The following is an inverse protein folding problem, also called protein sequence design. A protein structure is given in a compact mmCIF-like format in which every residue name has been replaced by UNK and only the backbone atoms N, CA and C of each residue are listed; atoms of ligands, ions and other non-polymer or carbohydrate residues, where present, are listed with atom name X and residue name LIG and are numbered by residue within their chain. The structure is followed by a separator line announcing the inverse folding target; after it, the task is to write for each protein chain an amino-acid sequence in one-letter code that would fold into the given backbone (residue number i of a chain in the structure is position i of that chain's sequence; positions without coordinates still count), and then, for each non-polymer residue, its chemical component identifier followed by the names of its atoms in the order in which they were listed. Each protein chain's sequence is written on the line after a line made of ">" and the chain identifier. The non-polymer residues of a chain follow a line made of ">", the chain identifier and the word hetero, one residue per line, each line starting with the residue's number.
data_IF_684883000288
#
_entry.id   IF_684883000288
#
_cell.length_a   1.000
_cell.length_b   1.000
_cell.length_c   1.000
_cell.angle_alpha   90.00
_cell.angle_beta   90.00
_cell.angle_gamma   90.00
#
_symmetry.space_group_name_H-M   'P 1'
#
loop_
_entity.id
_entity.type
_entity.pdbx_description
1 polymer ?
#
# COMPACT_ATOMS: atom_id res chain seq x y z
N UNK A 1 12.59 9.40 -6.05
CA UNK A 1 12.96 10.69 -6.25
C UNK A 1 12.84 11.34 -7.47
N UNK A 2 13.80 10.76 -8.39
CA UNK A 2 13.67 10.90 -9.84
C UNK A 2 12.63 10.09 -10.66
N UNK A 3 12.29 9.69 -10.32
CA UNK A 3 11.34 9.26 -11.54
C UNK A 3 10.14 9.90 -11.76
N UNK A 4 9.59 10.47 -10.13
CA UNK A 4 8.48 11.41 -10.12
C UNK A 4 8.74 12.77 -10.73
N UNK A 5 9.60 13.17 -10.19
CA UNK A 5 10.34 14.28 -10.48
C UNK A 5 10.68 14.52 -12.51
N UNK A 6 11.01 13.54 -12.83
CA UNK A 6 11.28 13.09 -14.54
C UNK A 6 10.11 13.25 -15.34
N UNK A 7 9.17 12.24 -14.72
CA UNK A 7 7.61 12.85 -15.05
C UNK A 7 6.95 13.34 -14.95
N UNK A 8 7.16 14.38 -14.33
CA UNK A 8 6.49 15.54 -14.08
C UNK A 8 7.25 16.73 -15.00
N UNK A 9 8.50 16.51 -15.05
CA UNK A 9 9.20 16.92 -16.59
C UNK A 9 8.91 16.90 -17.48
N UNK A 10 8.40 15.82 -18.00
CA UNK A 10 7.91 14.57 -19.30
C UNK A 10 6.44 16.16 -19.36
N UNK A 11 5.85 15.58 -18.37
CA UNK A 11 4.09 16.31 -18.17
C UNK A 11 4.45 17.72 -18.72
N UNK A 12 5.43 18.75 -18.10
CA UNK A 12 5.70 20.21 -18.85
C UNK A 12 5.68 20.30 -19.88
N UNK A 13 6.31 19.27 -20.41
CA UNK A 13 6.91 19.08 -21.83
C UNK A 13 5.86 18.93 -23.10
N UNK A 14 5.45 17.56 -22.78
CA UNK A 14 4.23 17.16 -23.56
C UNK A 14 3.16 17.97 -23.59
N UNK A 15 2.67 18.95 -22.42
CA UNK A 15 1.61 19.81 -22.71
C UNK A 15 0.52 19.73 -22.77
N UNK A 16 -0.32 18.67 -22.94
CA UNK A 16 -1.43 18.01 -23.25
C UNK A 16 -1.44 16.67 -22.15
N UNK A 17 -2.92 16.78 -21.53
CA UNK A 17 -2.78 15.85 -20.55
C UNK A 17 -3.36 14.70 -21.06
N UNK A 18 -4.30 14.45 -22.22
CA UNK A 18 -4.63 13.46 -22.63
C UNK A 18 -3.40 12.49 -23.45
N UNK A 19 -2.60 13.43 -24.24
CA UNK A 19 -1.52 12.47 -24.68
C UNK A 19 0.18 12.19 -24.03
N UNK A 20 -0.07 12.94 -22.61
CA UNK A 20 0.73 12.51 -21.57
C UNK A 20 0.19 11.26 -20.70
N UNK A 21 -1.48 10.80 -20.83
CA UNK A 21 -1.68 9.56 -20.01
C UNK A 21 -1.32 8.17 -21.34
N UNK A 22 -1.98 8.88 -22.17
CA UNK A 22 -1.39 7.47 -23.40
C UNK A 22 -0.12 7.30 -22.98
N UNK A 23 0.60 8.38 -23.24
CA UNK A 23 2.39 7.84 -22.91
C UNK A 23 2.70 6.72 -22.23
N UNK A 24 2.09 7.29 -21.03
CA UNK A 24 2.28 6.66 -19.68
C UNK A 24 1.86 5.39 -19.46
N UNK A 25 0.45 5.17 -20.21
CA UNK A 25 0.22 3.61 -20.27
C UNK A 25 0.91 2.83 -21.55
N UNK A 26 1.20 3.15 -22.79
CA UNK A 26 2.09 2.54 -23.36
C UNK A 26 3.59 2.57 -22.83
N UNK A 27 3.96 3.43 -22.44
CA UNK A 27 5.10 2.86 -21.61
C UNK A 27 5.20 1.90 -20.20
N UNK A 28 3.82 2.26 -19.42
CA UNK A 28 3.91 1.40 -18.46
C UNK A 28 3.44 0.03 -18.64
N UNK A 29 2.68 -0.72 -20.47
CA UNK A 29 2.94 -1.96 -21.17
C UNK A 29 3.70 -2.46 -21.52
N UNK A 30 4.83 -1.48 -22.28
CA UNK A 30 6.28 -1.95 -22.27
C UNK A 30 7.17 -2.67 -21.26
N UNK A 31 6.89 -1.98 -20.29
CA UNK A 31 7.77 -2.40 -18.88
C UNK A 31 6.73 -3.52 -18.58
N UNK A 32 6.00 -3.26 -18.07
CA UNK A 32 5.19 -4.63 -17.57
C UNK A 32 5.41 -5.65 -18.86
N UNK A 33 5.50 -5.86 -19.98
CA UNK A 33 5.73 -6.43 -20.61
C UNK A 33 7.06 -7.08 -20.75
N UNK A 34 7.96 -6.72 -20.39
CA UNK A 34 9.03 -6.76 -20.45
C UNK A 34 9.45 -7.39 -19.10
N UNK A 35 8.95 -6.91 -17.90
CA UNK A 35 9.23 -6.98 -15.87
C UNK A 35 8.58 -8.89 -16.46
N UNK A 36 7.35 -9.03 -17.29
CA UNK A 36 6.46 -10.47 -17.41
C UNK A 36 7.37 -11.64 -18.16
N UNK A 37 8.09 -10.79 -19.36
CA UNK A 37 8.92 -11.66 -20.16
C UNK A 37 10.07 -11.49 -20.06
N UNK A 38 11.13 -11.61 -19.40
CA UNK A 38 12.74 -11.35 -19.19
C UNK A 38 13.49 -12.18 -19.94
N UNK A 39 13.02 -13.45 -20.55
CA UNK A 39 13.48 -14.07 -21.08
C UNK A 39 13.75 -13.57 -22.76
N UNK A 40 12.48 -12.90 -23.26
CA UNK A 40 12.18 -12.35 -24.74
C UNK A 40 12.77 -10.91 -25.04
N UNK A 41 13.94 -11.22 -25.36
CA UNK A 41 14.99 -9.96 -26.15
C UNK A 41 14.30 -9.29 -26.92
N UNK A 42 13.74 -9.62 -27.87
CA UNK A 42 13.33 -9.50 -29.30
C UNK A 42 12.09 -8.21 -29.06
N UNK A 43 11.51 -8.05 -28.08
CA UNK A 43 10.27 -7.42 -27.78
C UNK A 43 11.11 -6.54 -26.63
N UNK A 44 11.46 -5.87 -26.20
CA UNK A 44 12.44 -4.76 -25.64
C UNK A 44 12.66 -3.42 -26.01
N UNK A 45 12.09 -3.07 -27.50
CA UNK A 45 12.22 -2.02 -28.32
C UNK A 45 10.78 -1.22 -27.92
N UNK A 46 11.15 -0.11 -28.51
CA UNK A 46 10.09 0.88 -28.34
C UNK A 46 9.77 1.34 -29.73
N UNK A 47 8.65 -0.26 -29.65
CA UNK A 47 8.13 0.33 -30.98
C UNK A 47 6.91 0.67 -31.33
N UNK A 48 6.07 1.45 -30.48
CA UNK A 48 4.83 2.26 -30.87
C UNK A 48 4.95 3.59 -31.21
N UNK A 49 4.29 3.71 -32.23
CA UNK A 49 3.96 5.30 -32.73
C UNK A 49 3.70 6.41 -31.95
N UNK A 50 3.25 6.07 -30.97
CA UNK A 50 3.23 7.46 -29.53
C UNK A 50 3.91 7.25 -29.35
N UNK A 51 4.88 6.90 -28.31
CA UNK A 51 6.48 6.72 -28.06
C UNK A 51 7.51 7.02 -28.65
N UNK A 52 7.25 6.44 -30.23
CA UNK A 52 7.82 7.14 -31.07
C UNK A 52 8.16 8.46 -31.40
N UNK A 53 6.58 9.01 -31.15
CA UNK A 53 6.34 10.80 -31.61
C UNK A 53 6.72 11.70 -30.39
N UNK A 54 7.61 10.95 -29.54
CA UNK A 54 7.54 11.44 -28.12
C UNK A 54 8.89 11.28 -27.93
N UNK A 55 9.75 10.72 -28.60
CA UNK A 55 11.35 10.53 -28.45
C UNK A 55 12.15 11.34 -28.94
N UNK A 56 11.60 12.76 -29.20
CA UNK A 56 12.32 14.25 -29.67
C UNK A 56 11.83 15.05 -28.43
N UNK A 57 11.20 14.61 -27.46
CA UNK A 57 11.09 15.23 -26.02
C UNK A 57 12.09 15.09 -25.75
N UNK A 58 13.48 15.91 -25.22
CA UNK A 58 14.40 15.56 -24.38
C UNK A 58 14.11 14.59 -23.27
N UNK A 59 13.14 15.84 -21.92
CA UNK A 59 12.59 15.00 -20.86
C UNK A 59 12.47 13.68 -21.07
N UNK A 60 11.47 13.12 -21.99
CA UNK A 60 11.18 11.90 -22.01
C UNK A 60 12.15 10.89 -22.15
N UNK A 61 13.10 11.55 -23.59
CA UNK A 61 14.48 10.45 -23.95
C UNK A 61 15.56 10.34 -22.43
N UNK A 62 15.53 11.09 -21.62
CA UNK A 62 16.40 11.17 -20.68
C UNK A 62 15.52 10.45 -19.29
N UNK A 63 14.36 10.51 -19.18
CA UNK A 63 13.32 9.31 -18.49
C UNK A 63 13.83 8.17 -18.83
N UNK A 64 13.57 8.10 -20.23
CA UNK A 64 14.29 6.66 -20.58
C UNK A 64 15.55 5.99 -20.51
N UNK A 65 16.38 7.33 -20.46
CA UNK A 65 17.87 6.34 -20.03
C UNK A 65 17.85 6.48 -18.77
N UNK A 66 17.37 7.19 -18.34
CA UNK A 66 17.42 7.19 -16.29
C UNK A 66 16.86 5.46 -15.77
N UNK A 67 15.83 5.37 -16.45
CA UNK A 67 15.03 4.09 -15.95
C UNK A 67 15.38 2.95 -16.73
N UNK A 68 16.60 2.86 -17.78
CA UNK A 68 17.54 1.67 -18.17
C UNK A 68 17.41 1.64 -19.53
N UNK A 69 16.74 2.17 -20.39
CA UNK A 69 17.03 2.00 -22.10
C UNK A 69 18.07 2.43 -22.58
N UNK A 70 18.70 2.17 -23.89
CA UNK A 70 19.46 2.71 -24.76
C UNK A 70 19.52 2.90 -25.88
N UNK A 71 19.94 4.00 -26.63
CA UNK A 71 19.44 4.60 -27.98
C UNK A 71 20.45 2.93 -28.68
N UNK A 72 20.09 2.28 -29.33
CA UNK A 72 20.60 1.43 -30.63
C UNK A 72 20.54 1.51 -31.40
N UNK A 73 21.24 1.81 -32.69
CA UNK A 73 20.81 2.05 -34.08
C UNK A 73 19.47 3.09 -34.30
N UNK A 74 19.36 4.15 -33.62
CA UNK A 74 18.10 4.98 -33.70
C UNK A 74 17.03 4.76 -32.94
N UNK A 75 17.44 3.35 -32.05
CA UNK A 75 15.57 2.93 -31.56
C UNK A 75 16.31 2.90 -29.97
N UNK A 76 14.99 2.93 -29.40
CA UNK A 76 15.18 3.02 -27.77
C UNK A 76 14.67 1.45 -27.53
N UNK A 77 15.87 0.52 -26.78
CA UNK A 77 16.06 -0.93 -26.56
C UNK A 77 16.15 -0.81 -24.94
N UNK A 78 15.74 -1.35 -24.15
CA UNK A 78 16.10 -2.30 -22.59
C UNK A 78 17.08 -3.20 -23.08
N UNK A 79 18.54 -3.25 -22.67
CA UNK A 79 19.60 -4.13 -22.74
C UNK A 79 19.01 -5.46 -21.62
N UNK A 80 19.69 -6.76 -22.98
CA UNK A 80 19.57 -7.90 -22.02
C UNK A 80 20.71 -8.01 -20.66
N UNK A 81 21.89 -7.31 -20.93
CA UNK A 81 22.19 -7.31 -19.47
C UNK A 81 21.93 -6.26 -18.74
N UNK A 82 20.73 -5.04 -18.66
CA UNK A 82 20.61 -4.83 -18.02
C UNK A 82 19.64 -4.99 -16.53
N UNK A 83 20.02 -4.35 -15.20
CA UNK A 83 19.23 -5.41 -14.02
C UNK A 83 17.54 -4.54 -14.20
N UNK A 84 16.66 -5.57 -13.74
CA UNK A 84 15.12 -5.19 -14.10
C UNK A 84 14.42 -4.42 -12.89
N UNK A 85 15.69 -4.20 -11.71
CA UNK A 85 15.32 -2.91 -10.79
C UNK A 85 14.39 -2.17 -10.71
N UNK A 86 15.40 -1.15 -11.90
CA UNK A 86 14.80 0.73 -12.37
C UNK A 86 13.85 0.36 -13.18
N UNK A 87 13.36 -0.76 -13.94
CA UNK A 87 12.04 -0.99 -14.62
C UNK A 87 10.85 -0.99 -13.55
N UNK A 88 10.83 -1.98 -12.72
CA UNK A 88 9.99 -2.33 -11.24
C UNK A 88 10.28 -1.18 -10.80
N UNK A 89 11.01 -0.13 -10.16
CA UNK A 89 10.95 1.06 -9.73
C UNK A 89 10.31 1.78 -10.88
N UNK A 90 10.30 2.32 -11.98
CA UNK A 90 9.33 2.81 -12.77
C UNK A 90 8.09 2.32 -13.25
N UNK A 91 7.83 0.92 -13.25
CA UNK A 91 6.63 0.17 -13.00
C UNK A 91 5.84 0.56 -11.86
N UNK A 92 6.35 0.78 -11.00
CA UNK A 92 5.64 1.38 -9.53
C UNK A 92 5.45 2.82 -9.88
N UNK A 93 6.66 3.57 -9.99
CA UNK A 93 6.39 4.74 -10.33
C UNK A 93 5.07 5.33 -11.61
N UNK A 94 5.25 5.04 -13.09
CA UNK A 94 4.13 5.11 -13.81
C UNK A 94 2.52 3.99 -13.40
N UNK A 95 2.32 3.33 -12.81
CA UNK A 95 1.21 2.88 -12.36
C UNK A 95 0.71 4.08 -11.15
N UNK A 96 1.45 4.29 -10.18
CA UNK A 96 0.81 5.63 -9.12
C UNK A 96 0.70 6.79 -10.31
N UNK A 97 1.52 7.37 -11.31
CA UNK A 97 1.32 8.47 -11.65
C UNK A 97 -0.02 8.30 -12.66
N UNK A 98 -0.16 7.00 -13.21
CA UNK A 98 -1.37 6.73 -13.92
C UNK A 98 -3.01 6.57 -13.24
N UNK A 99 -2.22 6.50 -11.62
CA UNK A 99 -3.53 6.28 -11.11
C UNK A 99 -3.77 7.91 -10.47
N UNK A 100 -2.89 8.28 -10.52
CA UNK A 100 -2.61 9.76 -9.62
C UNK A 100 -3.54 10.77 -10.50
N UNK A 101 -3.26 10.44 -11.67
CA UNK A 101 -3.48 11.90 -12.46
C UNK A 101 -5.01 11.54 -13.41
N UNK A 102 -5.08 10.03 -13.93
CA UNK A 102 -5.91 9.69 -14.89
C UNK A 102 -7.47 8.80 -14.22
N UNK A 103 -6.78 8.20 -12.76
CA UNK A 103 -7.81 6.97 -12.60
C UNK A 103 -8.02 5.66 -13.18
N UNK A 104 -8.54 4.68 -13.25
CA UNK A 104 -8.64 3.54 -13.99
C UNK A 104 -9.93 3.89 -14.86
N UNK A 105 -9.59 4.56 -15.55
CA UNK A 105 -10.51 3.88 -17.30
C UNK A 105 -11.83 4.05 -17.28
N UNK A 106 -12.20 5.40 -17.07
CA UNK A 106 -13.65 5.25 -16.88
C UNK A 106 -13.94 6.92 -17.97
N UNK A 107 -13.25 7.94 -18.08
CA UNK A 107 -13.00 9.28 -18.80
C UNK A 107 -12.79 9.16 -20.16
N UNK A 108 -11.91 7.87 -20.72
CA UNK A 108 -11.69 7.59 -21.87
C UNK A 108 -12.71 7.67 -23.07
N UNK A 109 -14.30 7.02 -22.01
CA UNK A 109 -15.21 6.76 -23.57
C UNK A 109 -15.83 7.82 -23.92
N UNK A 110 -15.58 8.98 -23.34
CA UNK A 110 -15.86 10.15 -23.68
C UNK A 110 -15.39 10.95 -25.04
N UNK A 111 -14.12 10.27 -25.33
CA UNK A 111 -13.18 10.25 -26.77
C UNK A 111 -13.15 9.71 -27.43
N UNK A 112 -13.66 9.36 -28.87
CA UNK A 112 -13.90 8.44 -29.81
C UNK A 112 -12.41 7.73 -30.04
N UNK A 113 -11.29 7.64 -29.25
CA UNK A 113 -10.30 6.74 -29.75
C UNK A 113 -10.17 5.20 -30.47
N UNK A 114 -9.79 4.88 -31.32
CA UNK A 114 -10.21 3.26 -31.81
C UNK A 114 -9.31 2.62 -30.56
N UNK A 115 -10.45 1.21 -30.46
CA UNK A 115 -9.97 0.35 -29.51
C UNK A 115 -8.96 -1.14 -29.55
N UNK A 116 -8.01 -0.10 -29.52
CA UNK A 116 -6.77 -1.40 -30.20
C UNK A 116 -5.50 -1.13 -28.70
N UNK A 117 -6.55 -0.74 -27.55
CA UNK A 117 -5.94 -1.21 -26.00
C UNK A 117 -6.80 -2.21 -25.72
N UNK A 118 -6.12 -3.74 -26.01
CA UNK A 118 -6.14 -4.52 -24.98
C UNK A 118 -5.65 -4.76 -23.92
N UNK A 119 -6.56 -3.80 -22.94
CA UNK A 119 -6.59 -3.73 -21.62
C UNK A 119 -6.31 -4.82 -20.75
N UNK A 120 -5.11 -5.93 -20.54
CA UNK A 120 -4.53 -6.99 -19.85
C UNK A 120 -5.78 -6.80 -18.95
N UNK A 121 -7.22 -7.94 -18.43
CA UNK A 121 -7.28 -7.78 -17.44
C UNK A 121 -6.36 -7.93 -16.13
N UNK A 122 -6.30 -6.79 -15.22
CA UNK A 122 -5.72 -6.91 -13.75
C UNK A 122 -5.82 -8.35 -13.07
N UNK A 123 -4.98 -9.19 -12.97
CA UNK A 123 -5.01 -10.30 -12.36
C UNK A 123 -5.86 -10.54 -10.74
N UNK A 124 -6.44 -11.24 -10.65
CA UNK A 124 -7.96 -11.22 -10.24
C UNK A 124 -7.46 -12.62 -9.37
N UNK A 125 -7.21 -12.23 -8.13
CA UNK A 125 -6.94 -13.37 -6.75
C UNK A 125 -7.60 -13.99 -6.58
N UNK A 126 -7.51 -15.36 -6.52
CA UNK A 126 -8.43 -16.60 -5.92
C UNK A 126 -7.97 -16.41 -4.14
N UNK A 127 -9.31 -16.51 -3.43
CA UNK A 127 -8.88 -17.06 -1.87
C UNK A 127 -8.02 -18.00 -1.77
N UNK A 128 -6.95 -18.11 -1.04
CA UNK A 128 -6.16 -19.13 -0.18
C UNK A 128 -6.94 -19.75 0.87
N UNK A 129 -8.21 -20.61 0.38
CA UNK A 129 -8.59 -21.59 1.35
C UNK A 129 -8.17 -23.22 1.78
N UNK A 130 -6.46 -23.20 1.73
CA UNK A 130 -6.15 -24.50 1.99
C UNK A 130 -5.45 -24.55 2.81
N UNK A 131 -5.87 -24.21 4.28
CA UNK A 131 -5.44 -24.69 5.74
C UNK A 131 -6.51 -25.60 6.17
N UNK A 132 -6.04 -27.07 6.22
CA UNK A 132 -6.44 -28.12 7.19
C UNK A 132 -6.26 -27.90 8.74
N UNK A 133 -6.97 -27.09 9.56
CA UNK A 133 -6.37 -27.08 11.03
C UNK A 133 -7.90 -26.10 11.62
N UNK A 134 -7.75 -26.55 12.93
CA UNK A 134 -8.67 -25.69 13.36
C UNK A 134 -8.29 -24.90 14.41
N UNK A 135 -6.73 -24.80 14.05
CA UNK A 135 -6.29 -23.35 15.02
C UNK A 135 -6.41 -22.21 14.46
N UNK A 136 -7.47 -21.48 15.37
CA UNK A 136 -7.60 -20.39 15.45
C UNK A 136 -7.03 -19.19 14.72
N UNK A 137 -5.67 -19.23 15.38
CA UNK A 137 -4.58 -18.41 14.74
C UNK A 137 -4.41 -18.19 13.18
N UNK A 138 -4.16 -19.92 13.11
CA UNK A 138 -4.11 -20.12 11.97
C UNK A 138 -5.25 -19.69 10.45
N UNK A 139 -6.70 -19.99 10.54
CA UNK A 139 -7.84 -19.62 10.35
C UNK A 139 -7.84 -17.83 9.94
N UNK A 140 -7.18 -17.40 11.10
CA UNK A 140 -7.31 -15.34 11.31
C UNK A 140 -6.38 -15.12 10.39
N UNK A 141 -5.17 -15.59 9.93
CA UNK A 141 -3.99 -15.18 9.39
C UNK A 141 -4.35 -15.80 7.68
N UNK A 142 -5.20 -17.03 7.80
CA UNK A 142 -5.82 -17.24 6.52
C UNK A 142 -6.85 -16.00 6.10
N UNK A 143 -7.65 -15.92 6.57
CA UNK A 143 -8.77 -14.48 6.94
C UNK A 143 -8.49 -13.69 5.97
N UNK A 144 -7.52 -12.55 6.83
CA UNK A 144 -6.44 -11.61 6.44
C UNK A 144 -5.82 -11.47 5.60
N UNK A 145 -5.52 -12.71 5.04
CA UNK A 145 -4.76 -12.67 3.81
C UNK A 145 -5.32 -12.98 2.37
N UNK A 146 -6.70 -13.30 2.83
CA UNK A 146 -8.29 -13.72 1.54
C UNK A 146 -8.71 -12.19 1.36
N UNK A 147 -8.95 -11.34 2.60
CA UNK A 147 -9.20 -10.09 2.78
C UNK A 147 -8.34 -9.03 2.41
N UNK A 148 -7.11 -9.14 2.05
CA UNK A 148 -6.54 -8.69 1.03
C UNK A 148 -6.58 -8.14 -0.68
N UNK A 149 -7.65 -9.53 -0.86
CA UNK A 149 -8.12 -9.07 -1.91
C UNK A 149 -9.37 -7.94 -2.84
N UNK A 150 -9.66 -7.65 -1.45
CA UNK A 150 -10.50 -6.57 -1.42
C UNK A 150 -10.33 -5.45 -1.90
N UNK A 151 -8.79 -4.64 -1.21
CA UNK A 151 -8.26 -3.45 -1.55
C UNK A 151 -7.70 -3.23 -3.01
N UNK A 152 -7.90 -4.67 -3.22
CA UNK A 152 -7.63 -4.55 -5.54
C UNK A 152 -8.43 -4.20 -6.12
N UNK A 153 -9.76 -4.20 -5.60
CA UNK A 153 -11.14 -3.45 -6.52
C UNK A 153 -10.55 -1.88 -6.92
N UNK A 154 -10.99 -1.83 -8.13
CA UNK A 154 -10.21 -0.92 -8.84
C UNK A 154 -11.57 0.53 -8.29
N UNK A 155 -12.81 0.05 -8.43
CA UNK A 155 -13.87 0.92 -7.79
C UNK A 155 -13.75 1.75 -6.98
N UNK A 156 -13.51 0.52 -5.98
CA UNK A 156 -13.32 1.04 -4.71
C UNK A 156 -11.72 1.93 -4.55
N UNK A 157 -10.54 1.45 -5.02
CA UNK A 157 -9.61 2.46 -5.42
C UNK A 157 -9.59 3.65 -5.33
N UNK A 158 -10.28 4.13 -6.65
CA UNK A 158 -11.04 5.07 -7.27
C UNK A 158 -11.81 6.13 -6.33
N UNK A 159 -12.99 5.54 -5.77
CA UNK A 159 -13.57 6.08 -4.65
C UNK A 159 -12.70 6.81 -3.67
N UNK A 160 -11.71 5.86 -2.81
CA UNK A 160 -10.39 6.31 -1.90
C UNK A 160 -10.09 7.63 -2.47
N UNK A 161 -9.46 7.28 -3.69
CA UNK A 161 -9.15 8.89 -5.07
C UNK A 161 -9.63 9.95 -4.41
N UNK A 162 -11.01 9.84 -4.60
CA UNK A 162 -11.42 10.66 -4.68
C UNK A 162 -11.85 11.42 -3.21
N UNK A 163 -11.47 11.08 -1.90
CA UNK A 163 -11.80 11.74 -1.19
C UNK A 163 -10.66 12.15 -0.54
N UNK A 164 -9.25 12.17 -1.49
CA UNK A 164 -7.93 12.18 -0.67
C UNK A 164 -8.01 13.70 -1.87
N UNK A 165 -7.59 14.66 -0.38
CA UNK A 165 -6.77 15.59 -1.10
C UNK A 165 -5.49 15.89 -2.38
N UNK A 166 -5.61 15.09 -2.97
CA UNK A 166 -4.25 14.82 -3.39
C UNK A 166 -3.28 15.79 -3.63
N UNK A 167 -3.82 16.73 -4.67
CA UNK A 167 -2.40 18.04 -5.18
C UNK A 167 -2.36 18.92 -3.80
N UNK A 168 -3.24 19.30 -3.36
CA UNK A 168 -2.45 19.71 -1.78
C UNK A 168 -1.34 18.91 -0.78
N UNK A 169 -1.67 17.79 -0.66
CA UNK A 169 -0.55 16.67 -0.37
C UNK A 169 0.75 16.64 -0.96
N UNK A 170 0.67 16.76 -1.87
CA UNK A 170 1.74 16.49 -3.16
C UNK A 170 2.39 18.00 -2.79
N UNK A 171 1.87 19.19 -2.79
CA UNK A 171 2.56 20.12 -2.92
C UNK A 171 3.08 20.34 -1.14
N UNK A 172 2.34 20.01 -0.32
CA UNK A 172 3.00 19.42 0.97
C UNK A 172 3.68 18.86 1.61
N UNK A 173 3.95 18.11 0.55
CA UNK A 173 5.54 17.05 0.22
C UNK A 173 6.41 18.03 0.10
N UNK A 174 5.89 18.68 -1.29
CA UNK A 174 7.04 18.94 -2.44
C UNK A 174 8.02 19.71 -1.03
N UNK A 175 7.10 21.20 -0.10
CA UNK A 175 7.40 21.62 0.76
C UNK A 175 8.34 21.32 1.88
N UNK A 176 7.79 19.69 2.47
CA UNK A 176 8.80 19.29 3.43
C UNK A 176 9.60 18.90 2.96
N UNK A 177 10.09 18.22 1.74
CA UNK A 177 11.32 18.14 1.03
C UNK A 177 12.29 19.12 1.06
N UNK A 178 12.01 20.38 0.74
CA UNK A 178 12.34 21.54 0.27
C UNK A 178 13.14 21.60 1.93
N UNK A 179 12.09 21.51 2.94
CA UNK A 179 12.70 22.38 4.06
C UNK A 179 13.57 21.36 4.63
N UNK A 180 13.15 19.87 4.63
CA UNK A 180 14.61 18.83 5.27
C UNK A 180 15.75 19.34 4.43
N UNK A 181 15.77 19.40 2.93
CA UNK A 181 16.93 19.59 2.09
C UNK A 181 17.55 20.70 2.56
N UNK A 182 16.95 21.69 3.13
CA UNK A 182 17.34 23.07 3.62
C UNK A 182 18.10 22.63 4.98
N UNK A 183 17.26 21.79 5.76
CA UNK A 183 17.71 21.76 7.64
C UNK A 183 19.09 20.67 7.42
N UNK A 184 19.21 19.86 6.19
CA UNK A 184 20.55 19.26 5.86
C UNK A 184 21.37 19.99 5.66
N UNK A 185 20.95 20.94 4.77
CA UNK A 185 22.26 21.95 4.25
C UNK A 185 22.72 23.09 5.47
N UNK A 186 21.85 23.31 6.36
CA UNK A 186 21.93 24.26 7.37
C UNK A 186 22.98 23.06 8.66
N UNK A 187 22.75 21.73 8.63
CA UNK A 187 23.63 20.95 9.04
C UNK A 187 23.05 20.41 10.68
N UNK A 188 21.34 20.94 10.46
CA UNK A 188 20.32 20.55 11.95
C UNK A 188 19.96 19.00 11.78
N UNK A 189 19.71 18.37 10.54
CA UNK A 189 19.88 17.08 10.34
C UNK A 189 20.97 16.69 9.21
N UNK A 190 21.24 15.29 9.95
CA UNK A 190 22.59 14.72 9.34
C UNK A 190 21.91 13.80 8.95
N UNK A 191 21.82 13.16 7.43
CA UNK A 191 21.52 12.31 6.65
C UNK A 191 21.09 12.36 5.43
N UNK A 192 20.85 11.50 5.10
CA UNK A 192 20.10 11.56 3.22
C UNK A 192 19.29 12.23 3.11
N UNK A 193 18.90 12.21 1.98
CA UNK A 193 17.56 13.59 1.49
C UNK A 193 16.01 12.41 1.64
N UNK A 194 15.19 12.76 1.93
CA UNK A 194 13.81 12.00 1.78
C UNK A 194 13.37 11.96 0.85
N UNK A 195 12.66 10.84 -0.14
CA UNK A 195 12.16 10.41 -0.61
C UNK A 195 10.83 11.17 -0.87
N UNK A 196 10.25 12.01 -2.07
CA UNK A 196 9.01 12.07 -2.49
C UNK A 196 7.86 11.08 -2.03
N UNK A 197 7.83 10.11 -1.93
CA UNK A 197 6.84 8.89 -1.43
C UNK A 197 6.81 8.97 -0.25
N UNK A 198 8.03 8.89 0.32
CA UNK A 198 8.06 9.03 1.86
C UNK A 198 7.33 10.12 2.49
N UNK A 199 7.46 11.49 1.53
CA UNK A 199 6.76 12.85 2.36
C UNK A 199 5.90 12.96 1.81
N UNK A 200 5.25 12.57 0.83
CA UNK A 200 3.67 12.26 0.57
C UNK A 200 2.91 11.17 1.70
N UNK A 201 4.04 10.04 1.44
CA UNK A 201 3.15 9.22 2.60
C UNK A 201 3.01 9.64 3.94
N UNK A 202 4.25 10.42 4.35
CA UNK A 202 3.55 11.40 5.43
C UNK A 202 2.74 12.64 5.91
N UNK A 203 2.81 13.07 4.67
CA UNK A 203 1.22 14.05 4.45
C UNK A 203 0.18 13.00 4.39
N UNK A 204 0.11 12.26 3.91
CA UNK A 204 -1.10 11.51 3.82
C UNK A 204 -1.65 10.80 4.92
N UNK A 205 -0.65 10.66 6.04
CA UNK A 205 -0.82 10.24 7.13
C UNK A 205 -1.09 10.95 8.47
N UNK A 206 -0.76 12.12 7.74
CA UNK A 206 -1.26 13.78 8.92
C UNK A 206 -2.30 14.14 8.59
N UNK A 207 -2.45 13.95 7.42
CA UNK A 207 -3.91 14.71 6.83
C UNK A 207 -4.64 13.34 7.37
N UNK A 208 -4.71 11.81 7.57
CA UNK A 208 -5.67 11.02 7.61
C UNK A 208 -5.84 11.21 9.25
N UNK A 209 -5.23 11.39 9.99
CA UNK A 209 -5.17 11.70 11.54
C UNK A 209 -5.76 12.78 11.87
N UNK A 210 -5.59 13.93 11.33
CA UNK A 210 -5.48 14.99 11.87
C UNK A 210 -7.15 16.42 10.89
N UNK A 211 -7.69 15.23 9.92
CA UNK A 211 -8.28 16.03 9.19
C UNK A 211 -9.90 15.12 8.34
N UNK A 212 -9.09 13.96 7.89
CA UNK A 212 -10.02 12.78 7.09
C UNK A 212 -10.63 11.82 8.45
N UNK A 213 -9.81 11.03 9.41
CA UNK A 213 -10.33 10.11 10.23
C UNK A 213 -10.86 10.54 11.66
N UNK A 214 -11.70 10.09 12.49
CA UNK A 214 -12.11 10.68 13.80
C UNK A 214 -11.80 9.25 14.98
N UNK A 215 -10.97 9.24 15.97
CA UNK A 215 -11.26 8.39 17.07
C UNK A 215 -12.65 8.50 17.60
N UNK A 216 -13.14 7.06 17.65
CA UNK A 216 -14.19 6.82 18.84
C UNK A 216 -13.88 5.82 19.80
N UNK A 217 -13.48 5.88 21.43
CA UNK A 217 -13.58 5.50 21.91
C UNK A 217 -14.97 4.95 22.53
N UNK A 218 -16.18 6.15 22.53
CA UNK A 218 -17.34 5.50 22.98
C UNK A 218 -18.01 6.59 22.48
N UNK A 219 -19.18 6.29 21.67
CA UNK A 219 -20.18 7.59 20.61
C UNK A 219 -20.51 8.77 22.10
N UNK A 220 -20.67 9.46 21.86
CA UNK A 220 -21.93 10.75 22.29
C UNK A 220 -23.02 10.66 22.12
N UNK A 221 -23.65 10.75 23.16
CA UNK A 221 -25.60 10.27 22.81
C UNK A 221 -25.88 11.33 21.91
N UNK A 222 -27.08 10.22 21.04
CA UNK A 222 -27.61 11.13 19.49
C UNK A 222 -28.37 12.21 20.17
N UNK A 223 -29.24 12.42 21.13
CA UNK A 223 -29.91 13.41 21.75
C UNK A 223 -29.57 14.81 22.06
N UNK A 224 -27.97 14.74 23.28
CA UNK A 224 -27.72 15.63 23.88
C UNK A 224 -26.56 15.71 23.84
N UNK A 225 -25.56 14.44 23.03
CA UNK A 225 -24.19 14.89 23.01
C UNK A 225 -23.27 14.58 23.89
N UNK A 226 -23.67 14.64 25.06
CA UNK A 226 -23.17 13.77 26.61
C UNK A 226 -22.62 12.63 26.66
N UNK A 227 -21.69 12.55 27.55
CA UNK A 227 -20.84 10.87 27.48
C UNK A 227 -22.31 9.76 27.65
N UNK A 228 -21.65 8.59 27.31
CA UNK A 228 -22.62 7.44 27.31
C UNK A 228 -21.58 6.31 28.03
N UNK A 229 -22.44 5.07 28.24
CA UNK A 229 -22.34 3.82 29.27
C UNK A 229 -22.10 2.42 27.77
N UNK A 230 -22.06 2.03 28.03
CA UNK A 230 -21.64 0.93 27.12
C UNK A 230 -23.14 -0.21 27.67
N UNK A 231 -23.58 -1.07 27.29
CA UNK A 231 -24.75 -1.86 27.14
C UNK A 231 -24.80 -3.38 26.99
N UNK A 232 -24.68 -3.30 25.46
CA UNK A 232 -24.28 -4.90 25.16
C UNK A 232 -24.09 -4.42 23.48
N UNK A 233 -23.60 -5.92 22.85
CA UNK A 233 -23.07 -5.79 21.69
C UNK A 233 -24.50 -6.78 20.97
N UNK A 234 -24.74 -6.04 19.70
CA UNK A 234 -25.95 -6.65 18.77
C UNK A 234 -25.24 -6.93 17.73
N UNK A 235 -26.19 -7.81 16.80
CA UNK A 235 -25.55 -8.29 15.26
C UNK A 235 -26.30 -7.21 14.11
N UNK A 236 -25.90 -6.56 13.61
CA UNK A 236 -26.44 -5.47 12.63
C UNK A 236 -25.99 -5.96 11.36
N UNK A 237 -27.33 -6.16 10.34
CA UNK A 237 -26.71 -6.97 8.68
C UNK A 237 -27.34 -5.40 8.08
N UNK A 238 -26.38 -4.89 7.32
CA UNK A 238 -26.96 -3.58 6.24
C UNK A 238 -26.84 -4.75 4.32
N UNK A 239 -27.26 -3.45 4.08
CA UNK A 239 -26.78 -3.97 2.49
C UNK A 239 -25.67 -4.05 2.28
N UNK A 240 -24.15 -4.12 2.34
CA UNK A 240 -22.91 -4.02 2.32
C UNK A 240 -22.44 -5.36 2.93
N UNK A 241 -22.68 -5.31 4.38
CA UNK A 241 -21.80 -6.05 5.31
C UNK A 241 -22.97 -6.56 6.65
N UNK A 242 -22.17 -7.55 7.37
CA UNK A 242 -22.71 -7.90 8.28
C UNK A 242 -22.14 -7.18 9.64
N UNK A 243 -21.94 -6.70 10.48
CA UNK A 243 -21.49 -5.99 11.40
C UNK A 243 -21.79 -6.00 13.16
N UNK A 244 -21.33 -6.00 14.07
CA UNK A 244 -21.03 -5.58 15.46
C UNK A 244 -21.82 -4.59 16.01
N UNK A 245 -22.66 -4.20 16.97
CA UNK A 245 -23.05 -2.92 16.69
C UNK A 245 -23.20 -2.53 18.70
N UNK A 246 -21.89 -2.11 19.21
CA UNK A 246 -22.22 -1.23 20.61
C UNK A 246 -23.21 -0.70 20.81
N UNK A 247 -23.93 -0.77 21.50
CA UNK A 247 -25.50 -0.43 22.08
C UNK A 247 -24.73 0.84 23.40
N UNK A 248 -24.89 1.79 23.36
CA UNK A 248 -24.61 2.46 24.57
C UNK A 248 -26.22 3.26 25.09
N UNK A 249 -25.91 3.81 26.57
CA UNK A 249 -26.83 4.36 27.04
C UNK A 249 -26.27 5.58 27.23
N UNK A 250 -26.92 6.85 27.56
CA UNK A 250 -26.78 8.18 28.16
C UNK A 250 -26.69 8.00 29.88
N UNK A 251 -25.66 8.61 30.43
CA UNK A 251 -26.26 8.79 31.84
C UNK A 251 -26.97 9.88 32.37
N UNK A 252 -27.18 10.74 31.60
CA UNK A 252 -28.11 12.18 31.86
C UNK A 252 -29.37 12.64 31.07
N UNK A 253 -29.27 11.88 29.70
CA UNK A 253 -31.11 12.32 29.55
C UNK A 253 -31.46 10.99 29.18
N UNK A 254 -31.25 9.43 29.51
CA UNK A 254 -31.33 7.90 29.51
C UNK A 254 -31.29 8.01 27.76
N UNK A 255 -31.41 8.50 26.88
CA UNK A 255 -31.55 8.26 25.56
C UNK A 255 -29.83 7.48 25.10
N UNK A 256 -30.32 6.71 23.68
CA UNK A 256 -29.35 5.80 23.31
C UNK A 256 -28.36 6.85 22.29
N UNK A 257 -26.84 5.76 21.94
CA UNK A 257 -26.30 5.64 20.80
C UNK A 257 -25.93 4.59 20.52
N UNK A 258 -25.81 4.57 18.91
CA UNK A 258 -25.38 2.99 18.67
C UNK A 258 -23.98 3.26 17.74
N UNK A 259 -23.23 2.29 17.98
CA UNK A 259 -21.66 2.09 17.66
C UNK A 259 -21.25 1.02 16.43
N UNK A 260 -22.00 0.89 15.43
CA UNK A 260 -21.07 0.10 14.48
C UNK A 260 -20.46 -0.15 14.30
N UNK A 261 -19.50 -1.44 14.11
CA UNK A 261 -18.36 -1.96 13.85
C UNK A 261 -18.03 -2.23 12.47
N UNK A 262 -18.06 -1.30 11.33
CA UNK A 262 -17.80 -1.51 10.21
C UNK A 262 -16.46 -1.68 9.44
N UNK A 263 -16.28 -3.17 8.72
CA UNK A 263 -15.45 -3.79 7.92
C UNK A 263 -14.90 -3.42 6.75
N UNK A 264 -16.35 -2.87 6.00
CA UNK A 264 -16.50 -2.17 4.74
C UNK A 264 -15.28 -0.86 4.49
N UNK A 265 -14.54 -1.20 3.70
CA UNK A 265 -13.74 0.32 3.62
C UNK A 265 -14.41 1.13 2.59
N UNK A 266 -15.59 0.69 2.22
CA UNK A 266 -16.14 1.69 1.42
C UNK A 266 -17.31 2.81 2.30
N UNK A 267 -17.68 1.28 3.51
CA UNK A 267 -18.59 2.79 4.65
C UNK A 267 -17.28 3.28 5.23
N UNK A 268 -16.24 2.99 5.44
CA UNK A 268 -15.09 3.65 6.48
C UNK A 268 -14.93 5.04 5.71
N UNK A 269 -14.97 5.05 4.36
CA UNK A 269 -14.55 5.95 3.28
C UNK A 269 -15.55 7.42 3.65
N UNK A 270 -17.03 6.54 3.70
CA UNK A 270 -18.31 7.54 4.09
C UNK A 270 -18.12 7.98 5.84
N UNK A 271 -18.18 6.79 7.09
CA UNK A 271 -18.36 7.24 8.02
C UNK A 271 -17.06 7.99 9.02
N UNK A 272 -16.26 7.90 8.86
CA UNK A 272 -14.94 8.45 8.95
C UNK A 272 -14.73 8.51 10.02
N UNK A 273 -15.10 7.26 11.00
CA UNK A 273 -14.45 7.17 12.19
C UNK A 273 -14.74 5.94 12.67
N UNK A 274 -13.79 5.45 14.11
CA UNK A 274 -13.70 4.11 14.58
C UNK A 274 -12.99 3.49 15.44
N UNK A 275 -11.91 2.99 15.51
CA UNK A 275 -10.45 2.47 16.77
C UNK A 275 -9.93 2.07 15.74
N UNK A 276 -8.64 1.45 16.07
CA UNK A 276 -7.54 1.00 15.74
C UNK A 276 -7.93 -0.47 14.05
N UNK A 277 -8.87 -1.25 14.55
CA UNK A 277 -9.53 -1.34 13.37
C UNK A 277 -9.88 -1.13 12.16
N UNK A 278 -10.77 -0.09 12.31
CA UNK A 278 -11.18 0.45 11.13
C UNK A 278 -10.26 1.76 10.31
N UNK A 279 -9.02 2.23 11.65
CA UNK A 279 -7.89 3.11 10.95
C UNK A 279 -7.53 2.70 9.61
N UNK A 280 -6.56 1.55 10.71
CA UNK A 280 -5.85 0.64 9.42
C UNK A 280 -6.66 -0.20 8.57
N UNK A 281 -7.74 -0.46 8.63
CA UNK A 281 -8.34 -0.65 7.37
C UNK A 281 -8.63 0.18 6.18
N UNK A 282 -9.00 1.00 6.62
CA UNK A 282 -9.10 2.33 5.66
C UNK A 282 -8.47 3.08 4.92
N UNK A 283 -7.02 3.20 5.84
CA UNK A 283 -5.57 3.58 5.99
C UNK A 283 -5.02 2.74 4.33
N UNK A 284 -5.45 1.64 5.12
CA UNK A 284 -4.57 0.67 4.27
C UNK A 284 -5.33 0.90 2.30
N UNK A 285 -6.70 1.21 2.60
CA UNK A 285 -7.18 1.07 1.24
C UNK A 285 -6.59 2.56 0.80
N UNK A 286 -6.49 3.57 1.35
CA UNK A 286 -6.06 5.07 0.89
C UNK A 286 -4.25 4.74 0.42
N UNK A 287 -3.81 3.64 1.00
CA UNK A 287 -2.46 3.50 0.37
C UNK A 287 -2.59 2.64 -0.70
N UNK A 288 -3.13 1.63 -0.99
CA UNK A 288 -3.37 0.92 -1.75
C UNK A 288 -4.33 1.58 -3.46
N UNK A 289 -4.81 2.37 -2.81
CA UNK A 289 -5.28 3.51 -4.16
C UNK A 289 -4.39 4.18 -4.24
N UNK A 290 -3.42 4.76 -4.20
CA UNK A 290 -2.57 6.12 -4.20
C UNK A 290 -1.25 4.68 -4.35
N UNK A 291 -1.33 3.52 -4.86
CA UNK A 291 -0.41 2.48 -5.40
C UNK A 291 0.56 2.22 -4.40
N UNK A 292 0.87 2.22 -3.45
CA UNK A 292 1.41 2.29 -2.13
C UNK A 292 1.44 0.41 -1.76
N UNK A 293 2.79 -0.37 -1.99
CA UNK A 293 2.99 -1.68 -2.04
C UNK A 293 2.96 -1.68 -0.24
N UNK A 294 1.22 -2.43 -0.02
CA UNK A 294 1.22 -2.06 1.32
C UNK A 294 0.86 -3.35 2.28
N UNK A 295 1.11 -3.43 3.53
CA UNK A 295 0.54 -4.81 4.19
C UNK A 295 -0.41 -4.04 5.38
N UNK A 296 -1.20 -5.30 5.67
CA UNK A 296 -2.05 -4.90 7.36
C UNK A 296 -1.01 -5.47 7.78
N UNK A 297 -0.81 -5.23 8.83
CA UNK A 297 -0.21 -5.79 10.15
C UNK A 297 -0.86 -6.14 11.19
N UNK A 298 -1.42 -7.42 11.52
CA UNK A 298 -2.07 -8.13 13.21
C UNK A 298 -0.97 -7.86 13.93
N UNK A 299 -1.49 -7.88 15.05
CA UNK A 299 -0.68 -7.87 16.32
C UNK A 299 -1.92 -8.76 17.41
N UNK A 300 -1.53 -10.27 17.37
CA UNK A 300 -2.47 -10.36 18.36
C UNK A 300 -2.91 -10.15 19.84
N UNK A 301 -1.82 -9.19 20.20
CA UNK A 301 -2.61 -8.49 21.70
C UNK A 301 -3.39 -7.33 21.30
N UNK A 302 -4.72 -7.36 20.45
CA UNK A 302 -5.37 -6.52 19.72
C UNK A 302 -4.97 -5.15 19.26
N UNK A 303 -4.30 -4.84 18.66
CA UNK A 303 -3.85 -3.57 18.06
C UNK A 303 -3.58 -4.26 16.41
N UNK A 304 -3.65 -3.08 15.58
CA UNK A 304 -3.25 -3.29 13.88
C UNK A 304 -3.11 -2.11 13.56
N UNK A 305 -2.35 -2.07 12.60
CA UNK A 305 -1.75 -0.86 11.84
C UNK A 305 -1.04 -1.50 10.36
N UNK A 306 -0.39 -0.95 9.62
CA UNK A 306 0.04 -1.24 8.20
C UNK A 306 1.47 -0.92 8.30
N UNK A 307 1.71 -1.67 7.12
CA UNK A 307 3.33 -1.29 6.51
C UNK A 307 3.66 -1.04 5.04
N UNK A 308 4.34 0.05 4.55
CA UNK A 308 5.03 0.10 3.20
C UNK A 308 5.76 0.43 2.96
N UNK A 309 5.79 -0.44 1.85
CA UNK A 309 7.23 -0.75 0.85
C UNK A 309 7.71 0.48 0.61
N UNK A 310 9.04 0.56 1.29
CA UNK A 310 10.47 1.88 0.25
C UNK A 310 11.00 1.17 -0.73
N UNK A 311 11.28 1.65 -1.77
CA UNK A 311 11.72 0.80 -2.73
C UNK A 311 13.12 1.46 -2.89
N UNK A 312 13.11 2.93 -2.00
CA UNK A 312 14.77 3.31 -2.30
C UNK A 312 15.27 2.29 -0.86
N UNK A 313 14.73 2.15 0.35
CA UNK A 313 15.72 1.80 1.48
C UNK A 313 15.70 0.29 0.84
N UNK A 314 14.44 -0.34 0.26
CA UNK A 314 14.37 -1.51 -0.43
C UNK A 314 13.67 -2.39 0.78
N UNK A 315 13.42 -1.83 1.88
CA UNK A 315 12.76 -2.28 3.31
C UNK A 315 11.23 -1.77 3.64
N UNK A 316 10.46 -2.31 4.35
CA UNK A 316 9.20 -2.50 4.84
C UNK A 316 9.30 -1.04 5.85
N UNK A 317 8.14 -0.36 6.23
CA UNK A 317 8.51 1.03 6.91
C UNK A 317 7.12 0.60 7.84
N UNK A 318 7.49 0.65 8.97
CA UNK A 318 6.00 0.64 9.85
C UNK A 318 5.44 1.78 9.61
N UNK A 319 3.57 1.90 9.63
CA UNK A 319 2.79 2.77 9.61
C UNK A 319 1.72 2.74 10.74
N UNK A 320 1.77 3.55 11.42
CA UNK A 320 0.57 3.37 12.45
C UNK A 320 -0.94 5.07 12.26
N UNK A 321 -1.72 4.75 11.27
CA UNK A 321 -2.43 5.69 11.19
C UNK A 321 -3.16 6.36 12.39
N UNK A 322 -3.27 5.42 13.75
CA UNK A 322 -3.91 5.95 14.64
C UNK A 322 -3.21 7.08 15.49
N UNK A 323 -2.13 6.68 15.10
CA UNK A 323 -0.74 7.40 15.61
C UNK A 323 -0.37 8.41 15.38
N UNK A 324 -0.41 8.11 14.04
CA UNK A 324 0.16 9.51 13.14
C UNK A 324 1.57 9.09 12.52
N UNK A 325 2.42 7.98 13.14
CA UNK A 325 3.38 7.30 13.19
C UNK A 325 4.05 6.72 12.26
N UNK A 326 5.31 6.93 11.30
CA UNK A 326 6.15 6.35 10.54
C UNK A 326 7.28 6.19 10.78
N UNK A 327 7.64 4.84 10.39
CA UNK A 327 8.76 4.27 10.86
C UNK A 327 9.71 3.70 12.33
N UNK A 328 8.54 3.47 12.75
CA UNK A 328 9.14 3.48 15.06
C UNK A 328 8.16 2.22 15.22
N UNK A 329 8.83 1.00 15.01
CA UNK A 329 8.26 -0.16 15.07
C UNK A 329 8.43 -0.39 16.55
N UNK A 330 8.90 0.06 17.14
CA UNK A 330 9.56 -0.54 18.83
C UNK A 330 8.08 0.28 19.69
N UNK A 331 7.53 1.03 18.95
CA UNK A 331 6.47 2.16 19.97
C UNK A 331 5.62 0.94 20.68
N UNK A 332 5.24 -0.01 20.47
CA UNK A 332 4.33 -0.83 20.68
C UNK A 332 5.20 -1.58 22.22
N UNK A 333 6.01 -2.36 21.18
CA UNK A 333 6.85 -3.28 22.95
C UNK A 333 7.54 -2.54 23.69
N UNK A 334 8.18 -1.59 23.40
CA UNK A 334 9.33 -0.48 24.17
C UNK A 334 8.44 0.93 24.58
N UNK A 335 7.55 1.15 23.38
CA UNK A 335 7.25 2.67 24.31
C UNK A 335 5.87 2.34 24.85
N UNK A 336 4.65 1.81 24.42
CA UNK A 336 3.96 1.10 25.20
C UNK A 336 3.69 0.07 26.69
N UNK A 337 4.89 -0.62 26.04
CA UNK A 337 4.99 -1.66 27.41
C UNK A 337 4.35 -2.91 27.08
N UNK A 338 3.99 -3.37 25.62
CA UNK A 338 2.98 -4.22 25.08
C UNK A 338 3.79 -5.72 25.11
N UNK A 339 3.78 -6.52 25.72
CA UNK A 339 3.87 -7.63 25.76
C UNK A 339 3.82 -8.69 24.29
N UNK A 340 3.80 -8.27 23.53
CA UNK A 340 3.85 -9.08 21.97
C UNK A 340 4.02 -10.42 21.87
N UNK A 341 3.06 -10.80 21.09
CA UNK A 341 3.23 -12.72 20.69
C UNK A 341 3.66 -13.13 19.83
N UNK A 342 2.67 -12.75 18.70
CA UNK A 342 2.47 -12.80 17.00
C UNK A 342 2.12 -11.69 16.42
N UNK A 343 2.90 -11.06 15.29
CA UNK A 343 2.77 -10.29 14.84
C UNK A 343 2.76 -10.10 13.16
N UNK A 344 1.92 -10.66 12.44
CA UNK A 344 1.52 -11.16 11.11
C UNK A 344 1.16 -9.86 10.04
N UNK A 345 2.10 -10.02 8.82
CA UNK A 345 1.53 -8.72 7.65
C UNK A 345 1.33 -9.86 6.60
N UNK A 346 0.22 -9.24 6.43
CA UNK A 346 -0.42 -9.41 5.38
C UNK A 346 -0.57 -8.67 3.73
N UNK A 347 0.04 -8.85 2.27
CA UNK A 347 -0.40 -7.90 1.23
C UNK A 347 -1.27 -8.96 0.64
N UNK A 348 -1.19 -7.86 -1.06
CA UNK A 348 -2.12 -8.28 -1.99
C UNK A 348 -1.20 -9.85 -2.75
N UNK A 349 -0.02 -10.00 -2.41
CA UNK A 349 0.67 -10.79 -3.21
C UNK A 349 1.71 -11.87 -2.47
N UNK A 350 1.83 -11.66 -1.31
CA UNK A 350 2.52 -12.17 0.12
C UNK A 350 2.62 -11.78 1.80
N UNK A 351 2.53 -12.78 1.99
CA UNK A 351 2.46 -12.60 3.99
C UNK A 351 4.25 -13.08 4.61
N UNK A 352 3.98 -12.83 5.76
CA UNK A 352 4.94 -12.47 6.82
C UNK A 352 5.12 -12.91 8.25
N UNK A 353 5.44 -13.68 8.89
CA UNK A 353 5.47 -13.14 10.22
C UNK A 353 6.60 -11.89 10.55
N UNK A 354 5.93 -11.04 10.86
CA UNK A 354 7.01 -9.50 11.20
C UNK A 354 7.53 -9.03 12.57
N UNK A 355 6.82 -10.33 13.98
CA UNK A 355 6.30 -10.11 14.97
C UNK A 355 8.31 -9.62 15.47
N UNK A 356 9.51 -10.28 14.63
CA UNK A 356 11.04 -9.50 15.13
C UNK A 356 11.31 -8.06 15.13
N UNK A 357 11.00 -7.76 13.87
CA UNK A 357 10.86 -6.54 13.91
C UNK A 357 10.26 -4.98 14.63
N UNK A 358 9.01 -5.62 15.62
CA UNK A 358 8.40 -4.86 16.70
C UNK A 358 9.05 -4.86 18.24
N UNK A 359 9.81 -5.61 17.85
CA UNK A 359 10.93 -6.12 19.90
C UNK A 359 12.58 -6.67 19.19
N UNK A 360 13.08 -5.70 20.33
CA UNK A 360 14.39 -6.49 20.46
C UNK A 360 14.37 -8.09 21.31
N UNK A 361 13.60 -7.87 22.01
CA UNK A 361 13.87 -9.43 23.22
C UNK A 361 12.53 -10.58 22.44
N UNK A 362 13.48 -10.92 20.94
CA UNK A 362 12.71 -11.84 21.16
C UNK A 362 12.92 -13.43 21.80
N UNK A 363 13.87 -13.79 22.56
CA UNK A 363 13.84 -15.01 23.33
C UNK A 363 12.23 -14.80 24.32
N UNK A 364 12.06 -13.40 24.57
CA UNK A 364 10.92 -13.08 25.81
C UNK A 364 9.54 -13.44 24.94
N UNK A 365 9.45 -13.00 23.57
CA UNK A 365 8.21 -12.99 22.65
C UNK A 365 8.39 -14.98 22.64
N UNK A 366 8.76 -15.23 22.11
CA UNK A 366 9.19 -16.74 21.86
C UNK A 366 8.69 -17.10 23.05
N UNK A 367 8.68 -17.29 24.53
CA UNK A 367 8.02 -17.79 25.51
C UNK A 367 6.66 -17.77 25.80
N UNK A 368 5.91 -16.44 25.44
CA UNK A 368 4.90 -16.30 25.11
C UNK A 368 4.33 -17.11 24.18
N UNK A 369 4.58 -17.27 23.09
CA UNK A 369 4.21 -17.78 21.22
C UNK A 369 4.15 -19.34 21.69
N UNK A 370 2.44 -19.41 22.81
CA UNK A 370 2.16 -20.67 22.69
C UNK A 370 0.56 -20.74 21.75
N UNK A 371 0.00 -19.95 21.09
CA UNK A 371 -0.95 -20.47 20.56
C UNK A 371 -1.02 -21.75 19.17
N UNK A 372 0.48 -21.83 19.11
CA UNK A 372 0.73 -22.92 17.46
C UNK A 372 2.04 -22.93 17.45
N UNK A 373 2.47 -23.79 17.52
CA UNK A 373 4.21 -24.21 17.03
C UNK A 373 4.52 -23.57 15.70
N UNK A 374 5.59 -23.06 16.01
CA UNK A 374 6.62 -22.21 15.28
C UNK A 374 6.40 -23.10 13.83
N UNK A 375 6.63 -24.56 13.88
CA UNK A 375 6.78 -25.11 12.69
C UNK A 375 5.34 -25.22 11.68
N UNK A 376 4.67 -25.69 12.34
CA UNK A 376 3.23 -25.65 11.42
C UNK A 376 2.62 -24.15 11.31
N UNK A 377 2.93 -22.50 12.21
CA UNK A 377 2.80 -21.38 11.76
C UNK A 377 3.91 -21.43 10.56
N UNK A 378 5.08 -21.08 10.06
CA UNK A 378 5.69 -21.52 9.51
C UNK A 378 5.21 -22.17 8.03
N UNK A 379 4.85 -23.32 8.43
CA UNK A 379 4.25 -24.05 7.45
C UNK A 379 2.85 -24.00 6.54
N UNK A 380 2.38 -22.94 7.32
CA UNK A 380 1.16 -22.37 6.69
C UNK A 380 1.19 -21.59 5.90
N UNK A 381 2.23 -20.41 7.13
CA UNK A 381 2.67 -18.76 5.90
C UNK A 381 3.20 -19.17 4.51
N UNK A 382 3.94 -20.54 4.33
CA UNK A 382 4.57 -21.13 3.06
C UNK A 382 3.88 -21.88 2.37
N UNK A 383 2.46 -22.24 3.08
CA UNK A 383 1.57 -22.77 1.86
C UNK A 383 0.48 -21.54 1.31
N UNK A 384 0.32 -20.60 2.17
CA UNK A 384 -0.72 -20.00 1.71
C UNK A 384 0.07 -19.08 0.50
N UNK A 385 1.31 -18.59 1.03
CA UNK A 385 2.39 -17.88 0.10
C UNK A 385 2.62 -18.66 -1.19
N UNK A 386 2.73 -19.91 -1.50
CA UNK A 386 2.74 -20.70 -2.49
C UNK A 386 1.25 -20.77 -3.59
N UNK A 387 0.15 -20.91 -2.74
CA UNK A 387 -1.12 -20.90 -3.51
C UNK A 387 -1.25 -19.16 -4.05
N UNK A 388 -0.86 -18.09 -3.48
CA UNK A 388 -0.92 -16.86 -3.82
C UNK A 388 0.23 -16.74 -4.69
N UNK A 389 1.32 -17.38 -4.80
CA UNK A 389 1.92 -16.79 -5.89
C UNK A 389 2.03 -17.98 -7.11
N UNK A 390 1.40 -19.07 -7.14
CA UNK A 390 1.26 -19.62 -8.12
C UNK A 390 0.48 -18.70 -9.30
N UNK A 391 -0.31 -17.90 -8.50
CA UNK A 391 -1.32 -16.98 -9.89
C UNK A 391 -0.61 -15.94 -10.16
N UNK A 392 0.77 -16.01 -9.65
CA UNK A 392 1.70 -14.40 -10.11
C UNK A 392 3.27 -15.11 -11.56
N UNK A 393 3.34 -13.86 -12.13
CA UNK A 393 4.22 -14.33 -12.35
C UNK A 393 5.60 -14.59 -12.58
N UNK A 394 6.02 -15.51 -13.30
CA UNK A 394 8.18 -16.45 -12.93
C UNK A 394 8.70 -14.77 -12.39
N UNK A 395 8.61 -14.10 -12.75
CA UNK A 395 9.53 -12.83 -12.60
C UNK A 395 8.67 -11.82 -11.09
N UNK A 396 7.75 -11.94 -10.93
CA UNK A 396 7.30 -10.87 -9.52
C UNK A 396 7.35 -11.91 -8.50
N UNK A 397 7.21 -13.70 -8.76
CA UNK A 397 7.96 -14.85 -7.47
C UNK A 397 9.26 -14.37 -7.94
N UNK A 398 9.88 -14.18 -8.18
CA UNK A 398 11.53 -14.22 -7.90
C UNK A 398 11.80 -13.22 -7.04
N UNK A 399 11.19 -11.77 -7.51
CA UNK A 399 11.17 -10.35 -6.83
C UNK A 399 10.97 -10.97 -5.54
N UNK A 400 9.49 -11.24 -5.35
CA UNK A 400 9.45 -11.67 -3.91
C UNK A 400 10.17 -12.54 -3.10
N UNK A 401 10.63 -13.40 -3.63
CA UNK A 401 11.60 -14.41 -3.06
C UNK A 401 12.57 -13.64 -2.46
N UNK A 402 13.41 -12.88 -3.19
CA UNK A 402 14.17 -11.90 -3.02
C UNK A 402 14.09 -10.84 -1.83
N UNK A 403 13.29 -10.32 -1.82
CA UNK A 403 12.43 -9.06 -1.09
C UNK A 403 12.65 -9.85 0.59
N UNK A 404 11.82 -11.02 0.25
CA UNK A 404 11.23 -11.83 1.33
C UNK A 404 12.83 -12.62 2.55
N UNK A 405 13.72 -13.03 1.37
CA UNK A 405 14.99 -13.22 2.20
C UNK A 405 16.00 -11.94 2.87
N UNK A 406 15.65 -11.23 2.00
CA UNK A 406 16.44 -9.52 2.64
C UNK A 406 15.25 -9.28 4.27
N UNK A 407 14.48 -9.25 4.09
CA UNK A 407 13.21 -9.10 5.20
C UNK A 407 13.64 -10.26 6.12
N UNK A 408 13.80 -11.39 6.01
CA UNK A 408 14.28 -12.15 6.89
C UNK A 408 15.83 -12.02 7.73
N UNK A 409 16.34 -11.74 7.32
CA UNK A 409 17.81 -11.16 7.58
C UNK A 409 17.78 -10.11 8.10
N UNK A 410 16.92 -9.22 7.65
CA UNK A 410 16.88 -8.37 9.03
C UNK A 410 16.43 -8.53 10.19
N UNK A 411 15.17 -9.49 9.86
CA UNK A 411 14.13 -9.96 11.28
C UNK A 411 15.37 -10.75 12.60
N UNK A 412 16.41 -11.60 11.83
CA UNK A 412 16.95 -12.08 12.38
C UNK A 412 18.20 -11.60 13.37
N UNK A 413 18.04 -10.84 13.22
CA UNK A 413 18.77 -9.52 14.37
C UNK A 413 18.36 -9.35 15.39
N UNK A 414 18.51 -9.37 16.28
CA UNK A 414 18.14 -8.98 18.08
C UNK A 414 18.63 -7.33 18.11
N UNK A 415 18.04 -6.21 17.79
CA UNK A 415 18.80 -5.20 17.45
C UNK A 415 18.97 -4.54 18.82
#
# INVERSE_FOLDING_TARGET
>A
MEDMARLALVEQNVKDICKFNEILQELLQLINYILDNPHENENRTIKSETLRKVLNCEAFSDYLKYIGFQTLQNEFIFPKEQTLNKLRVAQAALERKINFCYGSDKNVRATGLPNHVQYRKKIQFTPANILETDNQLLLKIQTLFNDMIKYENEELQQMAREHIPLVTLQLMALDRMREQQRKIKTGEIKGHDMSYDIALLMELLGWFKHKFFTWVDKPSCDNCGKSTQFVKTITMRTETETCRVELYKCTSCGGNAQFPRYNSPRTLLRTRRGRCGEWANCFTLLCRALGYDTRYVYDTTDHVWCEVFDYESNSWLHVDPCEGVLNSPLMYSHGWGKKLTYVIAVSKDDLQDVTWRYTFDHKEVLRRRSAVSEAELVGAVLSLRAHRHAQLSPARRRYLAARALRELVDLMLER
#
